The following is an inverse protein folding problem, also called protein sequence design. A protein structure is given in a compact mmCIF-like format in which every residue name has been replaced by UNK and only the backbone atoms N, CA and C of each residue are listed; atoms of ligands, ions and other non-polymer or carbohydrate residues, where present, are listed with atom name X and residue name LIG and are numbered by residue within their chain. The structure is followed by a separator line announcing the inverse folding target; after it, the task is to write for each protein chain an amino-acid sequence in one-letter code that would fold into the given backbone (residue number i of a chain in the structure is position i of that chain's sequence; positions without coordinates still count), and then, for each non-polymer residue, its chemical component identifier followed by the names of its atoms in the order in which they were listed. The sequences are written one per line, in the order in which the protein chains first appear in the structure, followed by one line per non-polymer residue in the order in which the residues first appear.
data_IF_505893263066
#
_entry.id   IF_505893263066
#
_cell.length_a   1.000
_cell.length_b   1.000
_cell.length_c   1.000
_cell.angle_alpha   90.00
_cell.angle_beta   90.00
_cell.angle_gamma   90.00
#
_symmetry.space_group_name_H-M   'P 1'
#
loop_
_entity.id
_entity.type
_entity.pdbx_description
1 polymer ?
#
# COMPACT_ATOMS: atom_id res chain seq x y z
N UNK A 1 2.67 10.65 -15.33
CA UNK A 1 1.84 9.65 -15.37
C UNK A 1 0.60 9.51 -14.96
N UNK A 2 -0.11 9.14 -15.38
CA UNK A 2 -1.53 9.07 -14.41
C UNK A 2 -1.27 8.30 -13.12
N UNK A 3 -0.58 7.07 -13.41
CA UNK A 3 -0.83 6.11 -12.46
C UNK A 3 0.01 6.56 -11.02
N UNK A 4 0.79 7.55 -11.01
CA UNK A 4 0.87 7.70 -9.87
C UNK A 4 -0.15 8.43 -8.88
N UNK A 5 -1.21 9.21 -9.20
CA UNK A 5 -2.33 9.69 -8.31
C UNK A 5 -3.25 8.31 -8.52
N UNK A 6 -3.24 6.96 -8.50
CA UNK A 6 -4.18 5.60 -8.76
C UNK A 6 -4.18 5.41 -7.13
N UNK A 7 -3.36 5.72 -6.75
CA UNK A 7 -2.96 5.01 -4.97
C UNK A 7 -1.71 5.52 -4.44
N UNK A 8 -1.72 5.52 -3.19
CA UNK A 8 -0.45 5.78 -2.33
C UNK A 8 -0.33 4.55 -1.56
N UNK A 9 0.77 4.61 -2.00
CA UNK A 9 1.57 3.40 -0.88
C UNK A 9 2.46 3.46 0.36
N UNK A 10 2.02 2.64 1.89
CA UNK A 10 2.66 3.15 3.13
C UNK A 10 3.62 1.99 3.06
N UNK A 11 4.78 1.76 3.00
CA UNK A 11 5.73 0.82 3.53
C UNK A 11 5.63 0.16 4.96
N UNK A 12 6.31 -0.81 5.57
CA UNK A 12 5.65 -0.81 6.99
C UNK A 12 6.29 0.16 7.79
N UNK A 13 5.88 0.18 9.00
CA UNK A 13 6.18 1.25 9.53
C UNK A 13 5.80 2.97 9.40
N UNK A 14 5.35 3.23 8.06
CA UNK A 14 4.37 4.16 8.22
C UNK A 14 3.27 4.76 8.37
N UNK A 15 2.64 3.85 8.16
CA UNK A 15 0.97 4.07 8.25
C UNK A 15 0.91 3.50 9.99
N UNK A 16 0.56 4.69 10.69
CA UNK A 16 0.70 4.62 12.34
C UNK A 16 0.02 3.55 12.95
N UNK A 17 -1.56 2.90 12.69
CA UNK A 17 -2.06 2.57 13.23
C UNK A 17 -1.70 1.16 12.72
N UNK A 18 -1.62 0.91 11.50
CA UNK A 18 -0.72 -0.63 10.91
C UNK A 18 0.49 -0.58 10.79
N UNK A 19 1.79 -0.53 11.77
CA UNK A 19 3.23 -0.51 11.75
C UNK A 19 3.35 -1.97 10.92
N UNK A 20 3.00 -2.44 11.36
CA UNK A 20 3.38 -3.73 10.53
C UNK A 20 3.07 -4.46 9.30
N UNK A 21 2.37 -3.45 8.68
CA UNK A 21 1.83 -3.86 7.26
C UNK A 21 1.99 -2.94 6.07
N UNK A 22 2.04 -3.13 4.82
CA UNK A 22 1.84 -2.03 4.39
C UNK A 22 0.77 -1.82 3.77
N UNK A 23 0.67 -0.48 3.64
CA UNK A 23 -1.32 -0.42 3.49
C UNK A 23 -0.99 0.73 1.84
N UNK A 24 -1.90 0.69 1.11
CA UNK A 24 -2.30 1.06 -0.07
C UNK A 24 -3.99 2.16 -0.12
N UNK A 25 -3.84 2.96 0.17
CA UNK A 25 -4.74 4.17 -0.01
C UNK A 25 -5.72 4.45 -1.64
N UNK A 26 -6.22 3.45 -2.47
CA UNK A 26 -6.85 4.24 -3.45
C UNK A 26 -7.66 4.72 -3.47
N UNK A 27 -7.89 5.57 -4.85
CA UNK A 27 -8.70 6.98 -4.57
C UNK A 27 -9.98 6.58 -5.44
N UNK A 28 -9.77 5.70 -6.52
CA UNK A 28 -10.65 5.27 -7.26
C UNK A 28 -11.50 3.72 -7.28
N UNK A 29 -11.21 3.14 -6.17
CA UNK A 29 -11.95 1.90 -5.78
C UNK A 29 -13.05 1.57 -6.19
N UNK A 30 -13.36 0.53 -6.55
CA UNK A 30 -15.01 -0.23 -6.98
C UNK A 30 -14.70 -1.15 -6.16
N UNK A 31 -15.88 -1.77 -6.34
CA UNK A 31 -16.07 -3.26 -6.17
C UNK A 31 -15.77 -4.35 -7.30
N UNK A 32 -15.12 -3.79 -8.46
CA UNK A 32 -14.78 -4.63 -9.75
C UNK A 32 -13.35 -4.62 -9.32
N UNK A 33 -12.89 -3.72 -8.26
CA UNK A 33 -11.38 -3.52 -8.57
C UNK A 33 -10.41 -4.23 -7.69
N UNK A 34 -9.14 -4.35 -8.02
CA UNK A 34 -8.73 -5.37 -6.67
C UNK A 34 -7.04 -4.81 -6.29
N UNK A 35 -7.10 -5.40 -5.12
CA UNK A 35 -5.25 -4.52 -4.92
C UNK A 35 -4.26 -6.16 -4.32
N UNK A 36 -3.73 -6.27 -5.15
CA UNK A 36 -3.00 -7.70 -5.02
C UNK A 36 -1.53 -7.53 -4.47
N UNK A 37 -0.92 -8.35 -4.16
CA UNK A 37 0.39 -7.94 -4.02
C UNK A 37 1.49 -8.68 -4.01
N UNK A 38 2.86 -8.74 -4.05
CA UNK A 38 4.06 -9.78 -4.29
C UNK A 38 5.28 -9.35 -3.06
N UNK A 39 5.00 -10.69 -2.64
CA UNK A 39 6.61 -9.94 -1.62
C UNK A 39 7.75 -11.08 -2.27
N UNK A 40 8.82 -10.71 -2.65
CA UNK A 40 9.78 -11.24 -2.61
C UNK A 40 9.73 -11.70 -4.21
N UNK A 41 9.16 -10.92 -4.99
CA UNK A 41 8.45 -11.79 -6.40
C UNK A 41 7.67 -12.78 -6.01
N UNK A 42 6.96 -13.27 -5.05
CA UNK A 42 6.01 -14.47 -4.98
C UNK A 42 4.88 -14.08 -4.51
N UNK A 43 4.06 -14.25 -5.14
CA UNK A 43 2.23 -13.66 -5.58
C UNK A 43 1.75 -14.27 -3.92
N UNK A 44 1.54 -13.25 -3.23
CA UNK A 44 0.58 -13.71 -2.07
C UNK A 44 -0.85 -13.06 -2.06
N UNK A 45 -1.50 -12.68 -3.46
CA UNK A 45 -2.86 -12.76 -3.15
C UNK A 45 -3.32 -11.09 -2.90
N UNK A 46 -4.63 -11.12 -2.53
CA UNK A 46 -5.33 -10.13 -2.09
C UNK A 46 -5.28 -9.32 -1.07
N UNK A 47 -4.93 -7.80 -1.01
CA UNK A 47 -4.73 -7.67 0.13
C UNK A 47 -5.81 -7.01 1.00
N UNK A 48 -5.96 -6.92 2.45
CA UNK A 48 -6.83 -7.06 3.11
C UNK A 48 -7.78 -5.43 3.28
N UNK A 49 -8.93 -5.28 2.39
CA UNK A 49 -9.63 -3.96 2.77
C UNK A 49 -9.77 -3.48 4.28
N UNK A 50 -9.86 -2.18 4.72
CA UNK A 50 -9.62 -1.99 6.39
C UNK A 50 -10.38 -0.70 6.29
N UNK A 51 -11.02 0.02 7.45
CA UNK A 51 -11.47 0.95 7.78
C UNK A 51 -10.49 1.87 8.76
N UNK A 52 -10.14 2.99 8.93
CA UNK A 52 -9.33 3.38 9.88
C UNK A 52 -9.99 4.85 9.65
N UNK A 53 -9.64 5.68 11.09
CA UNK A 53 -9.79 6.76 11.49
C UNK A 53 -8.95 7.67 10.78
N UNK A 54 -7.89 6.85 9.86
CA UNK A 54 -6.83 7.07 9.14
C UNK A 54 -6.13 8.84 10.07
N UNK A 55 -5.54 8.47 11.31
CA UNK A 55 -4.67 9.17 11.70
C UNK A 55 -3.25 9.59 11.64
N UNK A 56 -2.95 9.20 10.67
CA UNK A 56 -2.17 9.95 9.82
C UNK A 56 -2.85 11.00 8.44
N UNK A 57 -3.99 10.89 8.45
CA UNK A 57 -4.43 12.15 7.82
C UNK A 57 -4.32 13.20 8.84
N UNK A 58 -5.07 13.15 10.29
CA UNK A 58 -5.27 14.12 10.97
C UNK A 58 -3.57 14.14 11.20
N UNK A 59 -2.67 13.90 11.17
CA UNK A 59 -1.31 14.80 11.45
C UNK A 59 -1.15 15.71 10.25
N UNK A 60 -1.58 15.26 9.13
CA UNK A 60 -1.15 16.87 8.02
C UNK A 60 -2.71 17.45 8.27
N UNK A 61 -3.46 17.59 9.38
CA UNK A 61 -4.78 18.18 8.96
C UNK A 61 -5.16 18.13 7.89
N UNK A 62 -6.03 17.52 7.09
CA UNK A 62 -6.70 16.91 5.74
C UNK A 62 -7.83 17.59 5.96
N UNK A 63 -8.52 18.48 5.24
CA UNK A 63 -10.04 18.60 5.24
C UNK A 63 -11.08 17.22 5.11
N UNK A 64 -11.97 17.84 6.06
CA UNK A 64 -12.98 16.51 5.52
C UNK A 64 -13.49 15.79 4.09
N UNK A 65 -13.13 16.13 3.59
CA UNK A 65 -13.68 15.57 2.26
C UNK A 65 -12.51 13.94 1.79
N UNK A 66 -11.08 14.67 2.16
CA UNK A 66 -10.19 14.32 2.41
C UNK A 66 -10.39 12.45 3.13
N UNK A 67 -10.85 13.02 4.09
CA UNK A 67 -11.39 11.79 5.79
C UNK A 67 -11.91 10.81 4.76
N UNK A 68 -12.85 11.32 3.84
CA UNK A 68 -14.20 10.60 3.39
C UNK A 68 -13.53 9.86 2.36
N UNK A 69 -12.32 10.43 1.22
CA UNK A 69 -11.93 9.41 0.00
C UNK A 69 -11.21 8.33 0.83
N UNK A 70 -10.66 8.42 2.24
CA UNK A 70 -9.54 7.24 2.79
C UNK A 70 -10.33 6.06 3.51
N UNK A 71 -11.40 5.78 2.52
CA UNK A 71 -11.92 4.64 3.03
C UNK A 71 -11.79 3.38 2.54
N UNK A 72 -10.74 3.84 1.23
CA UNK A 72 -10.52 2.23 0.64
C UNK A 72 -9.10 2.15 1.11
N UNK A 73 -9.05 1.51 1.73
CA UNK A 73 -7.50 1.51 2.57
C UNK A 73 -7.24 -0.23 2.76
N UNK A 74 -6.14 -0.64 1.89
CA UNK A 74 -5.99 -1.95 1.87
C UNK A 74 -4.71 -2.70 2.90
N UNK A 75 -4.70 -3.53 3.21
CA UNK A 75 -3.18 -3.69 4.01
C UNK A 75 -2.82 -5.38 4.25
N UNK A 76 -1.66 -5.91 4.18
CA UNK A 76 -0.84 -6.33 4.10
C UNK A 76 0.05 -6.94 4.61
N UNK A 77 0.59 -7.96 5.34
CA UNK A 77 1.47 -8.26 6.38
C UNK A 77 2.70 -8.96 5.74
N UNK A 78 3.42 -8.39 6.01
CA UNK A 78 5.29 -9.32 5.06
C UNK A 78 5.29 -10.39 5.88
N UNK A 79 5.83 -11.54 5.54
CA UNK A 79 6.06 -12.57 6.53
C UNK A 79 7.13 -12.94 7.23
N UNK A 80 7.89 -11.44 6.88
CA UNK A 80 9.23 -10.83 7.79
C UNK A 80 9.42 -9.65 7.58
N UNK A 81 10.41 -8.81 8.66
CA UNK A 81 10.91 -7.52 8.57
C UNK A 81 12.20 -7.19 7.57
N UNK A 82 12.75 -9.07 7.24
CA UNK A 82 13.73 -8.83 5.91
C UNK A 82 13.32 -8.96 4.64
N UNK A 83 12.13 -8.67 4.24
CA UNK A 83 11.48 -8.59 2.95
C UNK A 83 12.40 -8.36 1.99
N UNK A 84 12.94 -8.29 1.10
CA UNK A 84 13.77 -7.81 0.09
C UNK A 84 12.64 -6.44 -0.92
N UNK A 85 11.53 -6.80 -1.51
CA UNK A 85 10.39 -6.13 -2.07
C UNK A 85 9.14 -6.54 -1.88
N UNK A 86 8.51 -5.05 -1.61
CA UNK A 86 6.96 -6.00 -2.10
C UNK A 86 6.22 -4.87 -3.07
N UNK A 87 5.73 -6.18 -4.18
CA UNK A 87 5.15 -4.72 -4.69
C UNK A 87 3.69 -5.06 -4.79
N UNK A 88 3.08 -4.05 -4.94
CA UNK A 88 1.71 -3.72 -4.56
C UNK A 88 0.83 -3.40 -5.93
N UNK A 89 -0.14 -3.90 -6.69
CA UNK A 89 -0.55 -3.62 -7.65
C UNK A 89 -2.24 -3.31 -7.39
N UNK A 90 -2.38 -2.34 -7.70
CA UNK A 90 -4.34 -2.09 -8.20
C UNK A 90 -4.59 -2.20 -10.00
N UNK A 91 -5.60 -3.36 -9.49
CA UNK A 91 -6.18 -3.62 -11.22
C UNK A 91 -7.52 -3.08 -10.77
N UNK A 92 -7.85 -2.36 -11.63
CA UNK A 92 -9.42 -1.34 -12.26
C UNK A 92 -9.77 -2.52 -12.90
N UNK A 93 -11.38 -2.01 -12.89
CA UNK A 93 -12.32 -2.59 -13.56
C UNK A 93 -12.22 -2.73 -15.02
N UNK A 94 -11.44 -1.98 -15.44
CA UNK A 94 -10.68 -2.51 -17.11
C UNK A 94 -9.40 -3.37 -17.34
N UNK A 95 -9.31 -3.76 -16.12
CA UNK A 95 -8.14 -4.53 -16.21
C UNK A 95 -6.78 -3.81 -16.55
N UNK A 96 -7.02 -2.31 -16.11
CA UNK A 96 -6.02 -1.80 -15.93
C UNK A 96 -4.67 -1.87 -14.86
N UNK A 97 -3.79 -2.04 -14.68
CA UNK A 97 -2.66 -1.88 -13.58
C UNK A 97 -2.13 -1.28 -13.17
N UNK A 98 -1.97 -0.62 -12.27
CA UNK A 98 -0.89 0.48 -11.35
C UNK A 98 0.01 -0.44 -10.41
N UNK A 99 1.10 0.11 -10.53
CA UNK A 99 2.28 -0.85 -9.64
C UNK A 99 3.02 0.14 -8.75
N UNK A 100 3.11 -0.02 -7.60
CA UNK A 100 4.21 0.48 -6.52
C UNK A 100 5.23 -0.65 -6.27
N UNK A 101 6.35 -0.89 -6.27
CA UNK A 101 7.13 -1.36 -5.85
C UNK A 101 8.26 -1.11 -4.49
N UNK A 102 8.06 -1.28 -3.31
CA UNK A 102 9.17 -1.24 -2.17
C UNK A 102 10.04 -1.64 -2.53
N UNK A 103 11.07 -1.38 -2.37
CA UNK A 103 12.66 -2.13 -1.93
C UNK A 103 13.03 -1.53 -0.14
N UNK A 104 13.19 -2.77 0.57
CA UNK A 104 13.46 -2.67 1.70
C UNK A 104 15.60 -2.43 2.21
N UNK A 105 15.18 -1.52 1.97
CA UNK A 105 17.10 -1.27 1.66
C UNK A 105 17.48 -1.62 3.52
N UNK A 106 16.80 -1.82 4.61
CA UNK A 106 17.76 -2.56 5.70
C UNK A 106 17.81 -3.41 5.32
N UNK A 107 18.23 -4.37 4.28
CA UNK A 107 17.88 -6.04 4.20
C UNK A 107 19.38 -5.61 3.13
N UNK A 108 19.61 -4.83 3.49
CA UNK A 108 21.08 -5.04 2.43
C UNK A 108 22.09 -5.54 2.92
N UNK A 109 22.62 -6.83 2.39
CA UNK A 109 24.09 -7.21 2.75
C UNK A 109 25.28 -6.22 2.89
N UNK A 110 25.51 -6.06 1.96
CA UNK A 110 26.72 -5.00 2.27
C UNK A 110 26.47 -3.73 1.92
N UNK A 111 26.59 -3.12 2.29
CA UNK A 111 26.48 -2.31 2.62
C UNK A 111 27.97 -1.83 2.52
N UNK A 112 28.38 -2.04 1.99
CA UNK A 112 29.02 -1.91 1.83
C UNK A 112 29.87 -1.53 1.39
N UNK A 113 29.97 -1.51 2.31
CA UNK A 113 30.54 -1.43 1.92
C UNK A 113 30.65 -1.32 1.21
#
# INVERSE_FOLDING_TARGET
SKSVFQMRVYKPGEFRTQKNYVVANVWEWDPHCRVVWYEDGKYKGRMQQFTDNDEAFLLTKPLKHQLAKTRHLFRARPSSKKYRTIKVIFINRFNQTYTYTIVNRNNRPFLLE
#
